data_IF_024130124684
#
_entry.id   IF_024130124684
#
_cell.length_a   1.000
_cell.length_b   1.000
_cell.length_c   1.000
_cell.angle_alpha   90.00
_cell.angle_beta   90.00
_cell.angle_gamma   90.00
#
_symmetry.space_group_name_H-M   'P 1'
#
loop_
_entity.id
_entity.type
_entity.pdbx_description
1 polymer ?
#
# COMPACT_ATOMS: atom_id res chain seq x y z
N UNK A 1 -9.53 -11.94 -30.60
CA UNK A 1 -7.89 -12.58 -29.79
C UNK A 1 -8.15 -12.62 -28.54
N UNK A 2 -8.69 -13.27 -27.47
CA UNK A 2 -8.32 -13.20 -26.17
C UNK A 2 -6.93 -12.24 -25.67
N UNK A 3 -7.03 -11.35 -24.85
CA UNK A 3 -5.68 -10.84 -24.46
C UNK A 3 -4.55 -11.70 -23.60
N UNK A 4 -3.31 -12.15 -23.39
CA UNK A 4 -2.84 -12.84 -22.75
C UNK A 4 -2.95 -12.72 -21.17
N UNK A 5 -2.87 -13.87 -20.73
CA UNK A 5 -3.55 -13.62 -18.93
C UNK A 5 -2.98 -12.45 -17.85
N UNK A 6 -1.75 -12.09 -18.04
CA UNK A 6 -1.34 -10.85 -17.29
C UNK A 6 -1.63 -9.95 -17.78
N UNK A 7 -1.43 -9.37 -19.08
CA UNK A 7 -1.32 -7.95 -20.03
C UNK A 7 -2.63 -7.18 -19.37
N UNK A 8 -4.18 -7.80 -18.60
CA UNK A 8 -5.08 -7.01 -18.57
C UNK A 8 -4.58 -6.60 -16.40
N UNK A 9 -4.07 -7.48 -16.09
CA UNK A 9 -3.10 -7.15 -14.36
C UNK A 9 -2.21 -5.98 -14.69
N UNK A 10 -1.82 -5.80 -15.29
CA UNK A 10 -0.45 -4.83 -16.03
C UNK A 10 -1.16 -3.79 -16.24
N UNK A 11 -2.40 -3.50 -17.10
CA UNK A 11 -2.62 -2.43 -17.84
C UNK A 11 -3.19 -1.65 -16.26
N UNK A 12 -4.45 -3.23 -15.63
CA UNK A 12 -5.11 -2.50 -14.12
C UNK A 12 -3.62 -1.91 -13.15
N UNK A 13 -2.60 -2.65 -13.18
CA UNK A 13 -1.49 -1.92 -11.95
C UNK A 13 -1.38 -0.83 -12.22
N UNK A 14 -0.68 -0.08 -13.86
CA UNK A 14 0.13 0.83 -14.36
C UNK A 14 -1.56 1.84 -14.13
N UNK A 15 -2.54 1.39 -14.38
CA UNK A 15 -3.73 2.56 -14.20
C UNK A 15 -3.59 2.78 -12.81
N UNK A 16 -4.25 1.92 -11.91
CA UNK A 16 -4.48 2.52 -10.50
C UNK A 16 -3.51 3.31 -10.01
N UNK A 17 -1.91 2.86 -10.22
CA UNK A 17 -0.78 3.72 -9.46
C UNK A 17 -0.64 4.90 -10.36
N UNK A 18 -1.03 5.09 -11.81
CA UNK A 18 -1.48 6.41 -12.07
C UNK A 18 -2.44 7.38 -11.44
N UNK A 19 -4.22 6.81 -11.08
CA UNK A 19 -4.60 6.89 -10.58
C UNK A 19 -4.80 7.90 -9.28
N UNK A 20 -3.60 7.01 -8.58
CA UNK A 20 -3.86 6.78 -7.19
C UNK A 20 -2.36 8.31 -7.39
N UNK A 21 -1.65 8.34 -8.37
CA UNK A 21 -0.93 9.35 -8.31
C UNK A 21 -1.08 10.69 -8.46
N UNK A 22 -2.30 10.96 -9.33
CA UNK A 22 -2.88 11.62 -9.74
C UNK A 22 -4.14 12.55 -8.23
N UNK A 23 -4.33 11.44 -7.65
CA UNK A 23 -5.50 11.43 -6.59
C UNK A 23 -4.59 12.09 -5.51
N UNK A 24 -3.09 11.45 -5.01
CA UNK A 24 -2.51 11.90 -3.96
C UNK A 24 -1.73 13.34 -4.20
N UNK A 25 -1.33 13.92 -5.60
CA UNK A 25 -1.32 15.37 -6.10
C UNK A 25 -2.21 16.19 -5.74
N UNK A 26 -3.54 15.68 -6.52
CA UNK A 26 -4.31 16.67 -5.78
C UNK A 26 -4.56 17.09 -4.69
N UNK A 27 -4.74 16.07 -3.54
CA UNK A 27 -5.11 15.76 -2.43
C UNK A 27 -4.05 16.47 -1.83
N UNK A 28 -2.56 16.67 -2.08
CA UNK A 28 -1.76 17.51 -1.57
C UNK A 28 -1.78 18.96 -1.94
N UNK A 29 -2.20 19.29 -3.02
CA UNK A 29 -2.17 20.80 -3.61
C UNK A 29 -3.30 21.10 -2.62
N UNK A 30 -4.46 20.61 -2.16
CA UNK A 30 -5.31 20.55 -1.32
C UNK A 30 -5.20 21.08 0.06
N UNK A 31 -4.06 20.15 0.42
CA UNK A 31 -4.00 20.07 2.02
C UNK A 31 -2.43 20.04 2.74
N UNK A 32 -2.21 21.26 2.92
CA UNK A 32 -1.27 21.58 3.45
C UNK A 32 -0.82 20.98 5.23
N UNK A 33 -0.23 19.37 4.75
CA UNK A 33 0.08 18.57 5.98
C UNK A 33 1.42 18.41 5.66
N UNK A 34 1.62 18.24 7.31
CA UNK A 34 2.82 18.02 7.69
C UNK A 34 3.89 17.19 7.45
N UNK A 35 3.58 15.76 6.70
CA UNK A 35 3.73 14.84 6.09
C UNK A 35 3.49 14.26 5.05
N UNK A 36 4.13 15.17 3.40
CA UNK A 36 3.04 15.18 2.50
C UNK A 36 3.71 13.66 1.73
N UNK A 37 4.84 13.32 1.76
CA UNK A 37 5.10 12.07 1.16
C UNK A 37 4.44 10.78 1.39
N UNK A 38 4.14 10.95 2.74
CA UNK A 38 3.60 9.40 3.79
C UNK A 38 1.97 9.90 3.02
N UNK A 39 1.49 10.77 3.25
CA UNK A 39 0.39 10.82 2.36
C UNK A 39 -0.09 10.44 1.10
N UNK A 40 0.60 10.91 0.52
CA UNK A 40 0.92 10.30 -0.81
C UNK A 40 0.99 8.85 -1.36
N UNK A 41 2.06 8.15 -0.60
CA UNK A 41 2.16 6.57 -0.57
C UNK A 41 0.59 5.74 -0.02
N UNK A 42 0.56 6.78 1.07
CA UNK A 42 -0.97 5.88 1.50
C UNK A 42 -2.07 5.91 0.58
N UNK A 43 -2.38 7.04 -0.07
CA UNK A 43 -3.06 7.25 -1.15
C UNK A 43 -2.60 6.05 -2.37
N UNK A 44 -1.65 6.17 -3.14
CA UNK A 44 -1.51 5.29 -4.15
C UNK A 44 -1.91 3.85 -3.59
N UNK A 45 -1.32 3.75 -2.13
CA UNK A 45 -1.39 2.08 -1.98
C UNK A 45 -2.93 1.82 -2.24
N UNK A 46 -3.66 2.99 -1.44
CA UNK A 46 -4.88 2.32 -1.47
C UNK A 46 -5.61 2.24 -2.00
N UNK A 47 -5.71 3.45 -3.23
CA UNK A 47 -5.73 3.32 -4.48
C UNK A 47 -5.55 1.84 -5.42
N UNK A 48 -4.42 1.19 -5.20
CA UNK A 48 -4.05 -0.12 -5.91
C UNK A 48 -4.59 -1.10 -5.63
N UNK A 49 -4.67 -1.12 -4.37
CA UNK A 49 -5.19 -2.35 -3.49
C UNK A 49 -6.55 -2.13 -3.71
N UNK A 50 -7.64 -1.16 -3.37
CA UNK A 50 -9.42 -1.06 -3.84
C UNK A 50 -9.36 -1.56 -5.14
N UNK A 51 -8.56 -1.43 -6.14
CA UNK A 51 -8.83 -2.39 -7.83
C UNK A 51 -8.49 -3.50 -7.85
N UNK A 52 -7.39 -3.85 -7.31
CA UNK A 52 -6.88 -5.86 -7.09
C UNK A 52 -7.62 -6.29 -5.80
N UNK A 53 -8.26 -5.79 -4.58
CA UNK A 53 -9.77 -6.10 -3.73
C UNK A 53 -11.04 -6.49 -4.62
N UNK A 54 -11.22 -5.51 -5.05
CA UNK A 54 -12.48 -5.68 -6.28
C UNK A 54 -12.59 -6.70 -7.32
N UNK A 55 -10.90 -7.06 -7.79
CA UNK A 55 -10.84 -8.34 -8.56
C UNK A 55 -11.30 -9.08 -7.98
N UNK A 56 -10.13 -9.29 -6.82
CA UNK A 56 -10.21 -10.90 -5.97
C UNK A 56 -10.85 -10.98 -5.19
N UNK A 57 -12.30 -10.40 -4.41
CA UNK A 57 -13.38 -10.45 -4.48
C UNK A 57 -14.41 -11.11 -5.45
N UNK A 58 -14.54 -10.81 -6.71
CA UNK A 58 -14.68 -11.07 -7.92
C UNK A 58 -14.34 -12.59 -7.90
N UNK A 59 -13.16 -13.13 -7.76
CA UNK A 59 -12.67 -14.33 -7.85
C UNK A 59 -13.20 -15.27 -6.97
N UNK A 60 -13.55 -15.03 -5.72
CA UNK A 60 -13.98 -16.02 -4.63
C UNK A 60 -15.39 -16.24 -4.65
N UNK A 61 -16.23 -15.26 -5.75
CA UNK A 61 -17.52 -15.25 -5.96
C UNK A 61 -17.65 -15.94 -7.08
N UNK A 62 -17.10 -15.47 -8.50
CA UNK A 62 -17.22 -16.78 -9.05
C UNK A 62 -16.61 -18.03 -9.64
N UNK A 63 -15.12 -18.33 -8.69
CA UNK A 63 -14.34 -19.49 -8.99
C UNK A 63 -13.93 -19.96 -7.96
N UNK A 64 -13.06 -19.51 -6.58
CA UNK A 64 -12.84 -20.31 -5.89
C UNK A 64 -11.77 -18.77 -4.54
N UNK A 65 -11.74 -19.20 -3.65
CA UNK A 65 -10.97 -18.43 -2.45
C UNK A 65 -9.64 -17.64 -3.26
N UNK A 66 -9.62 -16.79 -3.13
CA UNK A 66 -8.49 -15.87 -3.98
C UNK A 66 -7.74 -14.93 -2.35
N UNK A 67 -6.49 -15.40 -1.88
CA UNK A 67 -5.92 -14.62 -1.16
C UNK A 67 -5.65 -13.66 -1.25
N UNK A 68 -5.98 -13.06 -2.20
CA UNK A 68 -6.06 -11.28 -2.77
C UNK A 68 -6.85 -10.95 -2.08
N UNK A 69 -7.93 -11.23 -1.67
CA UNK A 69 -9.22 -10.72 -1.27
C UNK A 69 -9.01 -9.68 0.42
N UNK A 70 -8.19 -11.14 1.12
CA UNK A 70 -7.41 -11.12 2.77
C UNK A 70 -6.37 -10.04 2.33
N UNK A 71 -5.32 -10.08 1.77
CA UNK A 71 -4.27 -9.57 1.57
C UNK A 71 -4.99 -8.19 1.50
N UNK A 72 -5.11 -7.51 0.66
CA UNK A 72 -5.78 -6.73 -0.03
C UNK A 72 -6.89 -5.51 0.93
N UNK A 73 -7.14 -6.70 1.59
CA UNK A 73 -8.09 -5.79 2.50
C UNK A 73 -7.59 -5.01 4.08
N UNK A 74 -6.35 -5.82 4.54
CA UNK A 74 -5.61 -5.33 5.28
C UNK A 74 -4.88 -3.81 5.13
N UNK A 75 -4.69 -3.86 3.81
CA UNK A 75 -3.96 -3.04 3.48
C UNK A 75 -4.82 -1.56 3.28
N UNK A 76 -6.20 -2.02 2.54
CA UNK A 76 -7.09 -1.06 2.55
C UNK A 76 -7.25 -0.52 3.92
N UNK A 77 -7.01 -1.02 4.82
CA UNK A 77 -7.85 -0.85 6.06
C UNK A 77 -6.43 -0.37 7.23
N UNK A 78 -5.40 -0.31 6.88
CA UNK A 78 -3.78 0.00 7.21
C UNK A 78 -3.63 1.02 6.62
N UNK A 79 -4.05 1.92 5.44
CA UNK A 79 -4.04 2.81 4.89
C UNK A 79 -5.15 4.14 4.89
N UNK A 80 -5.92 3.81 5.63
CA UNK A 80 -7.02 4.27 5.67
C UNK A 80 -6.91 4.67 6.82
N UNK A 81 -6.75 3.83 7.69
CA UNK A 81 -6.49 4.27 9.22
C UNK A 81 -4.97 5.18 9.40
N UNK A 82 -4.81 5.35 8.39
CA UNK A 82 -2.89 5.41 8.22
C UNK A 82 -3.27 7.08 7.97
N UNK A 83 -4.05 7.43 7.02
CA UNK A 83 -4.77 8.74 6.37
C UNK A 83 -5.26 9.17 7.79
N UNK A 84 -6.16 8.85 8.32
CA UNK A 84 -7.06 9.36 9.31
C UNK A 84 -6.17 10.02 10.78
N UNK A 85 -4.96 9.17 11.05
CA UNK A 85 -4.18 8.99 11.70
C UNK A 85 -2.70 10.52 11.54
N UNK A 86 -2.87 10.56 10.34
CA UNK A 86 -1.92 11.85 10.18
C UNK A 86 -2.10 13.25 10.71
N UNK A 87 -2.97 13.53 11.20
CA UNK A 87 -3.41 14.79 11.87
C UNK A 87 -3.39 14.44 13.34
N UNK A 88 -3.12 13.20 13.90
CA UNK A 88 -3.03 12.62 15.14
C UNK A 88 -1.50 12.74 15.10
N UNK A 89 -0.82 13.55 15.85
CA UNK A 89 0.84 13.88 15.98
C UNK A 89 1.58 12.63 16.98
N UNK A 90 0.75 12.15 17.71
CA UNK A 90 0.69 11.24 18.79
C UNK A 90 2.22 10.14 18.44
N UNK A 91 3.17 10.31 19.21
CA UNK A 91 4.25 8.54 18.65
C UNK A 91 3.75 7.54 18.93
N UNK A 92 2.81 7.53 19.77
CA UNK A 92 1.52 6.11 19.76
C UNK A 92 1.28 5.33 19.20
N UNK A 93 0.34 6.21 17.72
CA UNK A 93 -0.41 6.31 17.05
C UNK A 93 0.59 6.11 16.13
N UNK A 94 1.53 6.91 15.42
CA UNK A 94 2.47 6.25 14.25
C UNK A 94 3.39 5.23 14.59
N UNK A 95 3.37 4.90 15.66
CA UNK A 95 4.24 3.57 16.16
C UNK A 95 3.29 2.28 15.64
N UNK A 96 2.41 2.12 15.99
CA UNK A 96 0.86 1.72 15.81
C UNK A 96 0.89 0.89 14.18
N UNK A 97 0.81 2.07 13.60
CA UNK A 97 0.51 2.82 12.23
C UNK A 97 2.07 1.77 11.61
N UNK A 98 3.31 2.10 11.75
CA UNK A 98 4.40 1.45 11.30
C UNK A 98 4.34 0.14 11.18
N UNK A 99 4.07 -0.76 12.39
CA UNK A 99 3.61 -2.13 13.09
C UNK A 99 2.38 -2.26 11.44
N UNK A 100 1.17 -1.84 11.82
CA UNK A 100 0.37 -2.23 10.69
C UNK A 100 0.43 -2.15 9.33
N UNK A 101 1.01 -1.09 8.78
CA UNK A 101 1.77 -1.03 7.35
C UNK A 101 2.41 -2.01 6.94
N UNK A 102 3.37 -2.42 8.15
CA UNK A 102 4.48 -3.03 7.62
C UNK A 102 3.95 -4.81 7.44
N UNK A 103 2.99 -5.17 8.56
CA UNK A 103 2.67 -6.53 8.60
C UNK A 103 1.44 -6.94 7.41
N UNK A 104 0.79 -5.59 6.91
CA UNK A 104 -0.10 -5.91 5.90
C UNK A 104 0.27 -5.30 4.29
N UNK A 105 1.94 -5.06 4.32
CA UNK A 105 2.30 -4.81 3.18
C UNK A 105 2.96 -6.28 2.79
N UNK A 106 3.64 -6.72 4.09
CA UNK A 106 4.06 -7.99 4.07
C UNK A 106 2.83 -9.01 3.61
N UNK A 107 1.89 -8.95 3.93
CA UNK A 107 1.21 -10.34 3.61
C UNK A 107 0.77 -10.05 2.28
N UNK A 108 0.85 -8.61 1.05
CA UNK A 108 0.50 -9.02 -0.10
C UNK A 108 2.01 -9.41 -0.88
N UNK A 109 3.23 -8.84 -0.23
CA UNK A 109 4.23 -8.92 -1.12
C UNK A 109 4.35 -11.02 -0.80
N UNK A 110 3.90 -11.88 0.57
CA UNK A 110 4.40 -12.99 0.72
C UNK A 110 2.93 -13.48 -0.27
N UNK A 111 1.69 -13.04 -0.48
CA UNK A 111 0.86 -13.53 -1.40
C UNK A 111 1.31 -13.62 -3.21
N UNK A 112 1.81 -12.53 -3.57
CA UNK A 112 2.76 -12.19 -4.78
C UNK A 112 3.75 -13.52 -5.03
N UNK A 113 4.29 -13.62 -4.29
CA UNK A 113 5.58 -14.13 -3.83
C UNK A 113 5.21 -15.54 -4.15
N UNK A 114 3.99 -16.11 -3.45
CA UNK A 114 3.63 -17.82 -3.56
C UNK A 114 2.43 -17.49 -5.26
N UNK A 115 2.65 -16.28 -5.77
CA UNK A 115 1.79 -16.40 -6.60
C UNK A 115 2.82 -16.47 -7.86
N UNK A 116 4.05 -15.88 -7.47
CA UNK A 116 5.06 -16.39 -8.65
C UNK A 116 5.54 -17.70 -8.73
N UNK A 117 5.72 -18.61 -7.98
CA UNK A 117 6.01 -20.15 -8.01
C UNK A 117 5.04 -20.62 -8.66
N UNK A 118 3.18 -20.54 -8.74
CA UNK A 118 2.62 -21.00 -9.21
C UNK A 118 2.36 -20.83 -10.88
N UNK A 119 2.62 -19.00 -10.88
CA UNK A 119 2.78 -18.27 -12.08
C UNK A 119 3.80 -19.13 -12.96
N UNK A 120 4.92 -19.53 -12.92
CA UNK A 120 5.76 -20.14 -13.49
C UNK A 120 5.12 -20.94 -14.65
N UNK A 121 4.74 -22.00 -13.73
CA UNK A 121 4.05 -22.85 -15.33
C UNK A 121 3.17 -22.17 -15.94
N UNK A 122 2.31 -21.49 -16.03
CA UNK A 122 1.10 -21.29 -16.32
C UNK A 122 1.46 -20.36 -18.11
N UNK A 123 2.17 -19.18 -17.55
CA UNK A 123 1.83 -18.34 -18.99
C UNK A 123 3.29 -16.83 -18.49
N UNK A 124 3.71 -16.85 -19.11
CA UNK A 124 5.24 -15.56 -18.70
C UNK A 124 4.85 -14.35 -18.51
N UNK A 125 3.46 -14.18 -19.14
CA UNK A 125 3.14 -12.56 -19.12
C UNK A 125 2.39 -12.95 -17.73
N UNK A 126 1.43 -13.86 -17.07
CA UNK A 126 1.05 -13.61 -15.34
C UNK A 126 2.64 -13.65 -14.75
N UNK A 127 3.75 -14.47 -15.12
CA UNK A 127 4.57 -14.76 -14.15
C UNK A 127 5.46 -13.07 -14.33
N UNK A 128 5.45 -12.00 -14.92
CA UNK A 128 5.96 -11.04 -15.43
C UNK A 128 5.26 -10.09 -14.64
N UNK A 129 3.58 -9.70 -14.40
CA UNK A 129 2.89 -9.29 -13.40
C UNK A 129 2.99 -9.47 -12.32
N UNK A 130 3.55 -10.80 -11.88
CA UNK A 130 3.54 -11.38 -10.60
C UNK A 130 4.59 -10.80 -10.08
N UNK A 131 6.11 -11.02 -10.33
CA UNK A 131 7.10 -10.30 -10.30
C UNK A 131 7.04 -8.45 -10.11
N UNK A 132 6.12 -8.02 -11.14
CA UNK A 132 6.32 -6.43 -10.81
C UNK A 132 5.61 -6.37 -9.69
N UNK A 133 4.35 -7.00 -9.72
CA UNK A 133 3.94 -6.31 -8.41
C UNK A 133 4.23 -6.58 -6.76
N UNK A 134 4.93 -7.88 -6.81
CA UNK A 134 5.93 -8.22 -5.76
C UNK A 134 6.86 -7.22 -5.39
N UNK A 135 7.60 -6.63 -6.68
CA UNK A 135 8.88 -5.68 -6.69
C UNK A 135 7.93 -4.06 -6.07
N UNK A 136 6.87 -4.11 -6.58
CA UNK A 136 6.16 -2.70 -6.21
C UNK A 136 5.88 -2.46 -4.68
N UNK A 137 5.15 -3.83 -4.39
CA UNK A 137 4.59 -3.90 -2.59
C UNK A 137 5.98 -4.06 -1.87
N UNK A 138 6.67 -4.57 -2.11
CA UNK A 138 7.96 -4.49 -1.60
C UNK A 138 8.52 -3.26 -1.50
N UNK A 139 8.68 -2.67 -2.29
CA UNK A 139 9.50 -0.98 -2.37
C UNK A 139 8.80 -0.19 -1.69
N UNK A 140 6.97 0.04 -1.39
CA UNK A 140 6.18 0.53 -1.58
C UNK A 140 6.10 0.44 0.40
N UNK A 141 6.01 -1.05 0.44
CA UNK A 141 6.11 -1.27 2.58
C UNK A 141 7.25 -0.93 2.96
N UNK A 142 8.42 -1.12 2.04
CA UNK A 142 9.69 -0.52 2.65
C UNK A 142 9.78 0.89 2.70
N UNK A 143 9.70 1.84 1.89
CA UNK A 143 9.25 3.10 2.04
C UNK A 143 8.33 3.32 3.23
N UNK A 144 7.41 2.77 2.82
CA UNK A 144 6.19 3.51 4.35
C UNK A 144 6.65 3.78 5.34
N UNK A 145 7.39 2.47 5.49
CA UNK A 145 8.00 1.82 7.07
C UNK A 145 9.30 3.30 7.36
N UNK A 146 9.83 3.52 6.43
CA UNK A 146 11.15 4.13 6.58
C UNK A 146 10.42 5.47 6.91
N UNK A 147 9.51 6.00 6.04
CA UNK A 147 8.77 7.41 6.23
C UNK A 147 8.00 7.30 7.77
N UNK A 148 7.41 6.68 8.14
CA UNK A 148 6.71 6.71 9.25
C UNK A 148 7.87 6.52 10.70
N UNK A 149 9.16 6.09 10.23
CA UNK A 149 10.29 5.97 11.33
C UNK A 149 10.56 7.40 11.41
N UNK A 150 10.62 8.00 10.05
CA UNK A 150 11.57 9.49 10.42
C UNK A 150 10.74 10.00 10.94
N UNK A 151 8.91 10.52 10.38
CA UNK A 151 7.67 11.24 11.11
C UNK A 151 7.99 10.62 12.88
N UNK A 152 8.19 9.71 13.20
CA UNK A 152 8.39 9.58 14.23
C UNK A 152 9.39 9.93 15.26
N UNK A 153 10.50 9.64 14.58
CA UNK A 153 11.73 10.98 15.10
C UNK A 153 11.99 12.40 15.44
N UNK A 154 11.13 13.14 14.67
CA UNK A 154 10.80 13.80 14.17
C UNK A 154 9.58 14.44 15.10
N UNK A 155 8.54 13.61 15.93
CA UNK A 155 7.55 13.65 16.80
C UNK A 155 8.48 13.84 18.15
N UNK A 156 9.82 12.77 18.46
CA UNK A 156 10.35 12.61 19.62
C UNK A 156 11.26 14.12 19.92
N UNK A 157 11.61 14.45 18.94
CA UNK A 157 12.71 15.61 18.53
C UNK A 157 11.72 16.85 19.08
N UNK A 158 11.08 17.46 18.32
CA UNK A 158 9.75 17.63 19.12
C UNK A 158 9.11 18.56 20.39
N UNK A 159 9.20 17.43 20.84
CA UNK A 159 8.88 17.13 22.46
C UNK A 159 9.73 17.27 23.22
N UNK A 160 11.26 17.11 22.76
CA UNK A 160 12.18 17.34 23.80
C UNK A 160 12.47 18.90 24.06
N UNK A 161 12.09 19.35 22.63
CA UNK A 161 12.12 21.34 22.83
C UNK A 161 11.17 21.96 23.24
N UNK A 162 9.97 21.43 23.81
CA UNK A 162 9.40 22.35 24.68
C UNK A 162 10.39 22.27 26.43
N UNK A 163 10.15 23.43 26.65
CA UNK A 163 10.94 23.81 28.05
C UNK A 163 9.87 23.15 29.11
N UNK A 164 10.33 22.68 29.76
CA UNK A 164 9.79 21.83 30.81
C UNK A 164 9.37 23.33 32.02
N UNK A 165 8.00 23.78 31.82
CA UNK A 165 8.07 24.95 32.60
C UNK A 165 8.18 24.51 33.65
N UNK A 166 9.22 25.32 34.71
CA UNK A 166 9.21 25.15 36.50
C UNK A 166 7.77 26.31 36.64
#
# INVERSE_FOLDING_TARGET
MPLAAGVPALIALAGSVGAGSLLASVSHALHKGDHPPLAFLFIVQLAVALVFWGWAVYNCITKQFDLGAVSFATVIAATALGLRRMDASAKESLQKQRVLTGLSGLFVVVNYALGIGVASTKAWTLLLYMVVACTLWCASTIAAVLLLSFAIRKCVASASLLPHGE
#
